data_IF_282509876053
#
_entry.id   IF_282509876053
#
_cell.length_a   1.000
_cell.length_b   1.000
_cell.length_c   1.000
_cell.angle_alpha   90.00
_cell.angle_beta   90.00
_cell.angle_gamma   90.00
#
_symmetry.space_group_name_H-M   'P 1'
#
loop_
_entity.id
_entity.type
_entity.pdbx_description
1 polymer ?
#
# COMPACT_ATOMS: atom_id res chain seq x y z
N UNK A 1 0.98 -17.69 7.60
CA UNK A 1 1.09 -18.40 6.43
C UNK A 1 1.48 -19.94 6.45
N UNK A 2 1.64 -20.61 6.20
CA UNK A 2 1.88 -22.24 6.34
C UNK A 2 3.19 -22.45 5.77
N UNK A 3 4.09 -22.44 6.87
CA UNK A 3 5.72 -22.88 6.44
C UNK A 3 5.73 -23.85 5.89
N UNK A 4 6.70 -23.92 4.38
CA UNK A 4 7.11 -24.51 3.12
C UNK A 4 6.36 -24.29 2.01
N UNK A 5 5.15 -23.77 2.06
CA UNK A 5 4.30 -23.47 0.87
C UNK A 5 4.88 -22.34 -0.14
N UNK A 6 4.84 -23.02 -1.50
CA UNK A 6 5.61 -22.34 -2.70
C UNK A 6 5.89 -20.89 -2.33
N UNK A 7 4.69 -20.13 -2.06
CA UNK A 7 4.21 -18.36 -2.00
C UNK A 7 5.33 -17.95 -0.51
N UNK A 8 5.33 -18.99 0.75
CA UNK A 8 6.20 -18.61 1.27
C UNK A 8 7.74 -18.59 1.25
N UNK A 9 8.00 -20.05 0.17
CA UNK A 9 9.65 -19.74 -0.39
C UNK A 9 9.87 -18.58 -0.87
N UNK A 10 8.95 -18.26 -2.21
CA UNK A 10 9.24 -17.12 -2.49
C UNK A 10 9.00 -15.56 -1.69
N UNK A 11 8.50 -15.64 -0.86
CA UNK A 11 9.03 -14.27 0.62
C UNK A 11 10.19 -14.51 1.20
N UNK A 12 10.77 -15.11 1.15
CA UNK A 12 11.87 -15.86 2.61
C UNK A 12 12.76 -15.28 1.52
N UNK A 13 13.49 -14.40 1.77
CA UNK A 13 15.17 -14.12 0.71
C UNK A 13 16.54 -15.10 1.70
N UNK A 14 17.05 -15.91 0.76
CA UNK A 14 18.35 -16.38 1.74
C UNK A 14 18.09 -16.81 2.80
N UNK A 15 18.28 -16.65 3.87
CA UNK A 15 18.09 -17.58 5.21
C UNK A 15 16.95 -16.76 6.15
N UNK A 16 16.29 -15.19 5.45
CA UNK A 16 15.84 -14.40 6.51
C UNK A 16 13.87 -14.86 5.87
N UNK A 17 13.41 -15.42 6.72
CA UNK A 17 11.84 -15.63 6.47
C UNK A 17 11.09 -14.40 6.88
N UNK A 18 10.10 -14.32 6.23
CA UNK A 18 9.09 -12.87 6.47
C UNK A 18 7.94 -13.14 7.54
N UNK A 19 9.37 -12.78 8.86
CA UNK A 19 8.77 -12.15 9.93
C UNK A 19 8.59 -10.76 10.86
N UNK A 20 8.14 -10.78 11.82
CA UNK A 20 7.42 -9.49 12.24
C UNK A 20 8.70 -8.84 12.40
N UNK A 21 9.89 -9.32 13.22
CA UNK A 21 10.41 -8.41 14.00
C UNK A 21 11.27 -7.34 12.75
N UNK A 22 11.29 -7.99 11.57
CA UNK A 22 11.92 -6.99 10.87
C UNK A 22 11.03 -5.48 10.30
N UNK A 23 10.17 -5.58 10.54
CA UNK A 23 9.04 -4.17 10.84
C UNK A 23 9.08 -3.08 12.07
N UNK A 24 9.19 -2.52 12.47
CA UNK A 24 8.98 -1.75 13.84
C UNK A 24 7.37 -1.64 14.22
N UNK A 25 6.64 -2.17 13.73
CA UNK A 25 5.23 -1.45 13.90
C UNK A 25 4.43 -2.90 13.05
N UNK A 26 3.67 -3.33 14.45
CA UNK A 26 2.51 -4.87 14.07
C UNK A 26 1.40 -4.74 13.17
N UNK A 27 1.03 -3.48 12.89
CA UNK A 27 0.04 -3.29 11.58
C UNK A 27 0.81 -1.89 10.85
N UNK A 28 -0.25 -1.50 9.68
CA UNK A 28 -0.07 -0.37 9.04
C UNK A 28 -0.70 0.52 10.26
N UNK A 29 -2.10 0.30 10.80
CA UNK A 29 -2.38 1.33 11.88
C UNK A 29 -1.27 1.51 12.89
N UNK A 30 -0.63 0.88 13.22
CA UNK A 30 0.62 1.56 14.41
C UNK A 30 1.67 2.58 14.17
N UNK A 31 1.58 2.51 12.62
CA UNK A 31 2.35 3.60 12.26
C UNK A 31 2.00 4.92 12.56
N UNK A 32 0.73 5.09 12.45
CA UNK A 32 -0.11 6.20 13.01
C UNK A 32 0.20 6.40 14.62
N UNK A 33 -0.48 5.64 14.87
CA UNK A 33 -0.15 5.23 16.87
C UNK A 33 1.64 5.86 17.35
N UNK A 34 1.96 5.38 16.58
CA UNK A 34 3.60 5.83 16.82
C UNK A 34 3.91 7.32 16.63
N UNK A 35 3.30 7.77 15.13
CA UNK A 35 3.22 9.34 14.94
C UNK A 35 2.89 10.39 16.27
N UNK A 36 1.72 9.94 16.41
CA UNK A 36 1.13 11.03 16.95
C UNK A 36 1.93 11.18 18.76
N UNK A 37 2.30 10.51 18.93
CA UNK A 37 3.50 9.98 20.35
C UNK A 37 3.67 11.52 19.85
N UNK A 38 4.92 11.50 19.05
CA UNK A 38 5.57 12.32 19.64
C UNK A 38 5.61 13.50 18.48
N UNK A 39 4.64 13.55 17.65
CA UNK A 39 4.30 14.02 16.36
C UNK A 39 3.11 14.81 16.08
N UNK A 40 2.45 14.70 16.81
CA UNK A 40 0.78 15.20 16.98
C UNK A 40 0.70 16.21 16.32
N UNK A 41 1.28 17.46 16.45
CA UNK A 41 1.10 18.61 15.88
C UNK A 41 1.72 18.75 14.29
N UNK A 42 2.72 18.03 13.96
CA UNK A 42 3.22 17.87 12.62
C UNK A 42 1.84 18.05 11.04
N UNK A 43 2.26 18.35 10.33
CA UNK A 43 1.51 17.83 8.79
C UNK A 43 2.09 16.81 8.12
N UNK A 44 2.19 15.57 8.38
CA UNK A 44 2.40 15.04 6.67
C UNK A 44 1.83 15.11 5.93
N UNK A 45 0.46 15.22 5.75
CA UNK A 45 -0.37 15.33 4.87
C UNK A 45 -0.74 16.74 4.37
N UNK A 46 0.44 17.92 4.49
CA UNK A 46 0.37 19.29 4.37
C UNK A 46 -0.25 20.06 3.84
N UNK A 47 -0.98 19.21 2.37
CA UNK A 47 -2.10 20.08 1.38
C UNK A 47 -3.40 19.88 1.90
N UNK A 48 -3.64 19.07 3.15
CA UNK A 48 -5.03 19.35 3.35
C UNK A 48 -5.09 19.45 4.84
N UNK A 49 -4.38 20.36 5.12
CA UNK A 49 -3.61 20.93 5.95
C UNK A 49 -4.24 20.53 8.06
N UNK A 50 -4.44 19.05 7.36
CA UNK A 50 -4.68 18.61 9.07
C UNK A 50 -3.23 18.47 9.62
N UNK A 51 -3.31 18.28 11.08
CA UNK A 51 -2.07 18.06 12.13
C UNK A 51 -2.72 16.14 11.82
N UNK A 52 -1.13 15.62 12.60
CA UNK A 52 -1.14 14.06 12.32
C UNK A 52 -1.94 13.61 13.55
N UNK A 53 -2.80 14.54 14.62
CA UNK A 53 -3.54 14.65 15.89
C UNK A 53 -5.07 14.21 15.11
N UNK A 54 -5.35 15.47 14.24
CA UNK A 54 -6.22 15.50 13.81
C UNK A 54 -7.01 14.76 12.34
N UNK A 55 -5.58 14.15 11.92
CA UNK A 55 -5.85 13.01 11.17
C UNK A 55 -6.04 11.34 11.97
N UNK A 56 -5.65 11.68 12.74
CA UNK A 56 -6.12 10.39 13.33
C UNK A 56 -7.17 10.12 14.59
N UNK A 57 -7.88 11.64 14.90
CA UNK A 57 -8.82 11.67 15.32
C UNK A 57 -10.15 11.78 13.73
N UNK A 58 -9.74 12.03 13.16
CA UNK A 58 -10.61 11.49 11.09
C UNK A 58 -10.72 10.49 11.64
N UNK A 59 -9.80 9.76 11.09
CA UNK A 59 -9.72 8.41 11.56
C UNK A 59 -10.61 7.60 12.62
N UNK A 60 -10.58 7.79 13.76
CA UNK A 60 -11.22 7.67 14.57
C UNK A 60 -12.72 7.65 14.45
N UNK A 61 -13.15 9.22 14.06
CA UNK A 61 -14.53 9.27 14.07
C UNK A 61 -15.10 8.30 12.80
N UNK A 62 -14.51 8.03 11.65
CA UNK A 62 -14.84 7.40 10.22
C UNK A 62 -14.15 5.66 10.99
N UNK A 63 -13.79 5.11 12.22
CA UNK A 63 -13.88 3.68 12.70
C UNK A 63 -15.78 3.53 13.53
N UNK A 64 -16.08 4.47 14.10
CA UNK A 64 -16.91 4.88 14.48
C UNK A 64 -18.66 4.77 13.27
N UNK A 65 -18.41 5.72 12.58
CA UNK A 65 -19.03 5.65 11.32
C UNK A 65 -18.96 3.83 10.59
N UNK A 66 -17.62 3.70 10.43
CA UNK A 66 -17.79 2.13 9.70
C UNK A 66 -18.63 1.20 10.35
N UNK A 67 -18.66 0.81 11.59
CA UNK A 67 -19.19 0.01 12.46
C UNK A 67 -20.70 0.58 12.43
N UNK A 68 -20.96 1.73 12.38
CA UNK A 68 -22.50 2.04 12.42
C UNK A 68 -22.92 1.51 10.89
N UNK A 69 -22.48 1.55 9.58
CA UNK A 69 -22.57 0.99 8.09
C UNK A 69 -22.70 -0.56 8.76
N UNK A 70 -22.23 -1.28 9.57
CA UNK A 70 -22.46 -2.33 10.16
C UNK A 70 -20.86 -3.53 9.20
N UNK A 71 -19.74 -2.27 9.02
CA UNK A 71 -18.42 -2.88 8.64
C UNK A 71 -18.10 -3.68 10.20
N UNK A 72 -17.56 -4.78 9.86
CA UNK A 72 -16.81 -5.41 10.31
C UNK A 72 -15.19 -5.84 10.51
N UNK A 73 -14.46 -6.29 11.66
CA UNK A 73 -13.58 -7.38 11.37
C UNK A 73 -13.56 -8.44 10.35
N UNK A 74 -11.99 -7.77 9.29
CA UNK A 74 -11.88 -9.27 8.03
C UNK A 74 -13.43 -8.84 6.82
N UNK A 75 -13.88 -7.80 7.00
CA UNK A 75 -14.81 -7.61 5.69
C UNK A 75 -14.10 -7.20 4.64
N UNK A 76 -13.93 -7.39 3.33
CA UNK A 76 -13.70 -6.65 2.48
C UNK A 76 -14.74 -5.50 1.92
N UNK A 77 -14.08 -4.77 1.85
CA UNK A 77 -14.53 -2.51 1.39
C UNK A 77 -13.97 -2.38 0.55
N UNK A 78 -15.23 -2.02 -0.80
CA UNK A 78 -14.36 -1.30 -1.81
C UNK A 78 -14.23 0.40 -1.37
N UNK A 79 -12.97 1.13 -2.03
CA UNK A 79 -12.40 2.48 -2.06
C UNK A 79 -12.92 2.89 -3.23
N UNK A 80 -14.27 2.98 -3.87
CA UNK A 80 -14.45 3.26 -5.33
C UNK A 80 -14.49 5.52 -5.31
N UNK A 81 -13.86 5.84 -4.15
CA UNK A 81 -13.88 7.60 -4.07
C UNK A 81 -12.01 7.73 -4.98
N UNK A 82 -12.48 8.54 -5.27
CA UNK A 82 -11.30 9.80 -6.22
C UNK A 82 -10.47 10.64 -5.82
N UNK A 83 -10.99 11.23 -4.59
CA UNK A 83 -10.35 12.01 -3.67
C UNK A 83 -9.61 11.41 -2.50
N UNK A 84 -8.04 11.96 -2.48
CA UNK A 84 -7.27 11.31 -2.27
C UNK A 84 -7.54 11.38 -0.75
N UNK A 85 -8.26 12.73 0.02
CA UNK A 85 -8.58 12.53 1.48
C UNK A 85 -9.38 11.58 1.91
N UNK A 86 -10.60 11.32 0.93
CA UNK A 86 -11.44 10.79 1.39
C UNK A 86 -11.29 8.95 1.62
N UNK A 87 -10.10 8.75 0.04
CA UNK A 87 -9.38 7.63 0.20
C UNK A 87 -8.43 6.99 1.37
N UNK A 88 -8.03 8.30 1.62
CA UNK A 88 -6.52 8.00 2.93
C UNK A 88 -7.78 7.63 3.81
N UNK A 89 -8.46 8.34 4.23
CA UNK A 89 -9.17 8.46 5.97
C UNK A 89 -9.89 7.05 5.61
N UNK A 90 -10.92 6.83 4.99
CA UNK A 90 -11.10 5.15 4.14
C UNK A 90 -9.82 3.99 4.64
N UNK A 91 -9.06 4.46 4.11
CA UNK A 91 -7.80 2.95 4.21
C UNK A 91 -7.80 2.92 5.76
N UNK A 92 -7.05 4.27 6.51
CA UNK A 92 -6.89 4.59 7.86
C UNK A 92 -7.99 3.70 8.71
N UNK A 93 -9.00 4.00 8.52
CA UNK A 93 -10.28 3.79 9.08
C UNK A 93 -10.35 2.48 8.71
N UNK A 94 -10.34 1.39 7.85
CA UNK A 94 -10.75 0.40 7.68
C UNK A 94 -9.57 -0.55 8.39
N UNK A 95 -8.69 -0.54 8.03
CA UNK A 95 -7.71 -0.91 9.01
C UNK A 95 -7.70 -1.07 10.40
N UNK A 96 -7.85 0.55 11.02
CA UNK A 96 -8.35 0.43 12.41
C UNK A 96 -9.23 -0.15 12.95
N UNK A 97 -10.24 -0.62 12.55
CA UNK A 97 -11.65 -1.40 12.79
C UNK A 97 -11.00 -3.06 12.17
N UNK A 98 -10.21 -3.31 11.36
CA UNK A 98 -9.47 -4.51 10.87
C UNK A 98 -10.67 -5.01 9.98
N UNK A 99 -10.23 -4.16 8.76
CA UNK A 99 -11.39 -4.35 7.67
C UNK A 99 -10.56 -4.51 6.68
N UNK A 100 -10.56 -4.47 5.39
CA UNK A 100 -9.55 -4.96 3.98
C UNK A 100 -10.12 -4.23 2.49
N UNK A 101 -9.04 -3.21 2.94
CA UNK A 101 -9.36 -2.30 1.71
C UNK A 101 -9.59 -3.11 0.44
N UNK A 102 -10.43 -2.76 -0.55
CA UNK A 102 -10.48 -3.29 -2.19
C UNK A 102 -10.71 -2.06 -3.01
N UNK A 103 -9.38 -1.96 -3.81
CA UNK A 103 -8.51 -0.96 -4.77
C UNK A 103 -9.81 -1.90 -5.81
N UNK A 104 -9.98 -1.54 -6.87
CA UNK A 104 -10.91 -1.76 -8.22
C UNK A 104 -10.35 -0.90 -9.41
N UNK A 105 -9.31 -1.33 -10.22
CA UNK A 105 -8.45 -0.33 -11.34
C UNK A 105 -9.85 -0.31 -13.11
N UNK A 106 -10.82 -1.34 -12.47
CA UNK A 106 -12.20 -1.54 -13.82
C UNK A 106 -13.16 -1.56 -12.84
N UNK A 107 -14.41 -0.84 -13.16
CA UNK A 107 -15.62 -1.67 -12.56
C UNK A 107 -15.69 -3.15 -12.94
N UNK A 108 -15.98 -4.02 -12.22
CA UNK A 108 -16.84 -5.38 -12.20
C UNK A 108 -17.59 -6.15 -11.29
N UNK A 109 -18.67 -5.69 -11.59
CA UNK A 109 -19.87 -6.38 -10.64
C UNK A 109 -19.88 -7.42 -10.58
N UNK A 110 -19.13 -8.48 -11.42
CA UNK A 110 -19.02 -9.83 -11.19
C UNK A 110 -18.07 -10.27 -9.93
N UNK A 111 -16.94 -9.61 -9.72
CA UNK A 111 -16.51 -9.45 -9.11
C UNK A 111 -16.35 -9.35 -7.68
N UNK A 112 -16.49 -7.89 -7.78
CA UNK A 112 -17.18 -7.28 -6.42
C UNK A 112 -18.17 -8.29 -5.93
N UNK A 113 -19.44 -9.37 -6.45
CA UNK A 113 -19.83 -10.63 -5.84
C UNK A 113 -19.33 -11.90 -5.72
N UNK A 114 -18.26 -12.40 -6.47
CA UNK A 114 -17.42 -13.30 -6.16
C UNK A 114 -16.67 -12.87 -5.01
N UNK A 115 -16.17 -11.70 -4.61
CA UNK A 115 -15.42 -11.73 -3.17
C UNK A 115 -15.55 -11.05 -2.16
N UNK A 116 -17.29 -11.17 -2.34
CA UNK A 116 -18.08 -10.67 -1.19
C UNK A 116 -18.01 -9.43 -0.72
N UNK A 117 -17.43 -8.45 -1.30
CA UNK A 117 -17.36 -7.21 -0.71
C UNK A 117 -18.46 -6.37 -0.71
N UNK A 118 -18.34 -5.37 0.83
CA UNK A 118 -19.56 -4.39 0.85
C UNK A 118 -18.41 -3.15 0.26
N UNK A 119 -20.25 -2.53 -0.56
CA UNK A 119 -19.46 -1.22 -1.06
C UNK A 119 -20.59 -0.03 0.12
N UNK A 120 -19.72 1.41 -0.12
CA UNK A 120 -20.47 2.37 1.44
C UNK A 120 -21.08 3.13 0.31
N UNK A 121 -22.31 3.39 0.84
CA UNK A 121 -23.45 4.47 0.02
C UNK A 121 -22.75 5.97 1.13
N UNK A 122 -22.07 6.43 0.34
CA UNK A 122 -21.87 7.92 0.78
C UNK A 122 -21.53 8.89 -0.17
N UNK A 123 -21.55 10.50 -0.07
CA UNK A 123 -21.50 11.12 -1.07
C UNK A 123 -20.54 12.56 -0.50
N UNK A 124 -20.08 13.10 -0.59
CA UNK A 124 -18.99 14.03 -0.03
C UNK A 124 -17.78 14.15 0.44
N UNK A 125 -17.67 14.74 1.56
CA UNK A 125 -16.83 15.03 2.50
C UNK A 125 -16.90 14.22 3.82
N UNK A 126 -15.92 13.14 3.50
CA UNK A 126 -15.91 11.88 4.72
C UNK A 126 -15.83 12.66 6.57
N UNK A 127 -14.91 14.00 6.50
CA UNK A 127 -14.53 14.84 7.80
C UNK A 127 -15.98 15.58 8.15
N UNK A 128 -16.90 16.06 7.31
CA UNK A 128 -17.84 16.55 7.95
C UNK A 128 -18.70 15.30 7.99
N UNK A 129 -19.44 13.96 7.11
CA UNK A 129 -20.23 13.24 7.14
C UNK A 129 -19.86 12.51 8.65
N UNK A 130 -18.63 12.17 9.13
CA UNK A 130 -18.61 12.39 10.22
C UNK A 130 -18.16 13.05 11.66
N UNK A 131 -18.68 14.52 11.69
CA UNK A 131 -17.97 15.34 11.93
C UNK A 131 -19.02 15.18 13.63
N UNK A 132 -19.89 14.04 13.85
CA UNK A 132 -20.87 13.69 14.72
C UNK A 132 -20.47 12.82 15.32
N UNK A 133 -19.55 11.94 15.32
CA UNK A 133 -18.89 10.59 15.44
C UNK A 133 -17.65 11.20 16.80
N UNK A 134 -17.71 9.90 17.22
CA UNK A 134 -17.08 9.98 18.45
C UNK A 134 -15.41 9.67 18.34
N UNK A 135 -14.14 10.79 17.94
CA UNK A 135 -13.08 10.71 18.11
C UNK A 135 -12.22 9.95 19.17
N UNK A 136 -13.24 8.89 19.46
CA UNK A 136 -12.28 7.99 20.26
C UNK A 136 -13.25 6.77 19.56
N UNK A 137 -12.17 5.77 19.21
CA UNK A 137 -12.68 4.47 18.91
C UNK A 137 -11.86 3.20 19.48
N UNK A 138 -12.51 2.16 19.60
CA UNK A 138 -11.72 0.61 20.77
C UNK A 138 -11.87 -0.06 19.70
N UNK A 139 -10.70 -0.34 18.99
CA UNK A 139 -10.94 -1.62 17.92
C UNK A 139 -10.99 -3.29 18.40
N UNK A 140 -12.17 -3.67 18.33
CA UNK A 140 -12.80 -4.96 18.49
C UNK A 140 -11.56 -5.96 18.01
N UNK A 141 -10.67 -5.44 17.35
CA UNK A 141 -9.54 -7.08 16.19
C UNK A 141 -8.68 -6.11 16.08
N UNK A 142 -7.22 -6.13 16.16
CA UNK A 142 -6.16 -5.81 15.58
C UNK A 142 -5.55 -7.22 14.61
N UNK A 143 -5.41 -5.95 13.09
CA UNK A 143 -4.86 -7.38 12.80
C UNK A 143 -3.54 -7.61 13.08
N UNK A 144 -3.06 -8.70 12.35
CA UNK A 144 -1.35 -9.42 12.71
C UNK A 144 -0.91 -8.98 11.29
N UNK A 145 0.55 -8.68 11.06
CA UNK A 145 1.21 -8.46 10.03
C UNK A 145 0.88 -8.88 8.66
N UNK A 146 0.48 -10.50 8.89
CA UNK A 146 0.20 -11.49 7.51
C UNK A 146 -1.13 -11.49 7.97
N UNK A 147 -2.22 -10.69 8.18
CA UNK A 147 -3.62 -10.65 7.73
C UNK A 147 -3.64 -10.26 6.11
N UNK A 148 -4.56 -9.90 5.15
CA UNK A 148 -4.51 -9.32 4.63
C UNK A 148 -5.34 -7.82 4.69
N UNK A 149 -4.56 -6.56 4.24
CA UNK A 149 -5.05 -5.37 4.51
C UNK A 149 -5.71 -4.67 3.37
N UNK A 150 -5.17 -5.18 1.87
CA UNK A 150 -5.61 -4.44 0.83
C UNK A 150 -5.87 -5.78 -0.45
N UNK A 151 -7.04 -5.50 -1.39
CA UNK A 151 -6.98 -6.52 -2.08
C UNK A 151 -7.28 -5.43 -3.45
N UNK A 152 -6.12 -6.08 -4.84
CA UNK A 152 -6.19 -4.97 -5.72
C UNK A 152 -6.84 -5.64 -6.76
N UNK A 153 -8.04 -5.39 -7.72
CA UNK A 153 -8.99 -5.81 -8.78
C UNK A 153 -8.35 -5.71 -10.12
N UNK A 154 -6.95 -6.32 -11.06
CA UNK A 154 -6.97 -5.77 -12.35
C UNK A 154 -8.14 -6.67 -12.88
N UNK A 155 -8.04 -6.35 -14.51
CA UNK A 155 -8.75 -7.23 -15.42
C UNK A 155 -9.09 -8.66 -15.59
N UNK A 156 -7.88 -9.40 -14.89
CA UNK A 156 -7.44 -10.41 -15.20
C UNK A 156 -7.01 -11.42 -13.76
N UNK A 157 -6.82 -10.69 -12.55
CA UNK A 157 -5.71 -10.91 -11.61
C UNK A 157 -7.31 -10.05 -10.47
N UNK A 158 -6.74 -11.00 -9.40
CA UNK A 158 -7.16 -10.33 -8.14
C UNK A 158 -6.15 -10.46 -7.04
N UNK A 159 -5.23 -9.74 -6.56
CA UNK A 159 -3.97 -9.84 -5.62
C UNK A 159 -4.14 -9.41 -4.23
N UNK A 160 -3.96 -9.96 -2.95
CA UNK A 160 -4.39 -9.98 -2.30
C UNK A 160 -2.74 -9.81 -1.11
N UNK A 161 -2.57 -8.43 -0.37
CA UNK A 161 -1.38 -7.85 -0.02
C UNK A 161 -1.85 -7.97 1.92
N UNK A 162 -0.41 -7.92 2.53
CA UNK A 162 -0.62 -8.52 3.86
C UNK A 162 -0.34 -7.00 4.14
N UNK A 163 -0.60 -6.44 5.42
CA UNK A 163 0.11 -5.33 5.60
C UNK A 163 1.37 -5.43 5.91
N UNK A 164 2.26 -6.69 6.42
CA UNK A 164 3.35 -6.73 6.10
C UNK A 164 4.35 -6.70 4.87
N UNK A 165 4.30 -6.60 3.61
CA UNK A 165 4.45 -6.21 2.58
C UNK A 165 4.20 -5.46 2.19
N UNK A 166 3.32 -4.53 2.33
CA UNK A 166 3.10 -2.97 1.80
C UNK A 166 3.75 -2.19 2.93
N UNK A 167 4.02 -2.85 4.20
CA UNK A 167 5.44 -1.82 5.10
C UNK A 167 6.66 -2.03 4.44
N UNK A 168 6.89 -3.56 4.12
CA UNK A 168 8.74 -3.74 3.79
C UNK A 168 8.52 -3.13 2.77
N UNK A 169 7.66 -2.55 1.89
CA UNK A 169 7.94 -2.29 0.28
C UNK A 169 8.54 -0.99 0.92
N UNK A 170 7.55 -0.29 1.66
CA UNK A 170 7.63 1.45 2.15
C UNK A 170 9.17 1.31 3.28
N UNK A 171 9.75 0.55 3.82
CA UNK A 171 10.45 0.84 4.35
C UNK A 171 11.64 0.33 3.13
N UNK A 172 11.94 -0.49 2.18
CA UNK A 172 12.71 -0.12 1.15
C UNK A 172 12.86 0.33 0.31
N UNK A 173 11.45 1.30 -0.47
CA UNK A 173 11.74 3.14 -0.28
C UNK A 173 12.20 3.62 0.39
N UNK A 174 12.19 4.10 1.28
CA UNK A 174 12.57 5.08 2.09
C UNK A 174 14.26 4.80 2.15
N UNK A 175 14.30 3.67 2.30
CA UNK A 175 16.16 3.68 2.28
C UNK A 175 16.62 3.59 0.68
N UNK A 176 16.26 3.27 -0.04
CA UNK A 176 16.05 3.90 -1.80
C UNK A 176 16.35 5.36 -1.77
N UNK A 177 14.80 6.07 -1.84
CA UNK A 177 15.00 7.67 -1.96
C UNK A 177 15.43 8.00 -1.13
N UNK A 178 16.64 7.52 0.37
CA UNK A 178 17.22 8.30 1.32
C UNK A 178 16.04 9.38 1.68
N UNK A 179 14.94 9.03 2.19
CA UNK A 179 13.95 9.95 2.01
C UNK A 179 13.89 10.39 4.03
N UNK A 180 14.10 11.41 4.29
CA UNK A 180 14.43 11.55 5.24
C UNK A 180 13.16 12.64 6.23
N UNK A 181 12.96 12.35 7.10
CA UNK A 181 12.26 13.01 8.20
C UNK A 181 11.97 14.36 7.80
N UNK A 182 10.45 14.66 7.74
CA UNK A 182 10.04 16.31 7.33
C UNK A 182 10.82 16.71 5.59
N UNK A 183 11.74 15.84 5.54
CA UNK A 183 11.72 16.12 3.90
C UNK A 183 10.87 16.14 2.83
N UNK A 184 10.04 17.11 1.71
CA UNK A 184 9.42 16.65 1.29
C UNK A 184 9.14 15.99 -0.11
N UNK A 185 8.01 15.60 -0.37
CA UNK A 185 7.85 14.72 -1.49
C UNK A 185 6.53 14.62 -2.25
N UNK A 186 5.67 14.31 -3.28
CA UNK A 186 4.78 14.41 -3.77
C UNK A 186 4.81 13.61 -5.00
N UNK A 187 3.79 12.26 -4.69
CA UNK A 187 2.83 11.60 -5.46
C UNK A 187 1.62 11.29 -6.16
N UNK A 188 1.33 11.57 -7.47
CA UNK A 188 0.32 11.94 -8.40
C UNK A 188 -0.57 11.02 -8.75
N UNK A 189 -0.19 9.88 -8.17
CA UNK A 189 -1.09 8.42 -8.46
C UNK A 189 -2.29 8.43 -8.00
N UNK A 190 -3.39 8.10 -8.69
CA UNK A 190 -4.83 8.25 -7.52
C UNK A 190 -5.41 6.72 -7.21
N UNK A 191 -5.97 6.73 -6.19
CA UNK A 191 -6.09 5.41 -5.12
C UNK A 191 -7.21 4.34 -5.35
N UNK A 192 -6.55 3.75 -6.95
CA UNK A 192 -6.83 2.98 -7.36
C UNK A 192 -5.80 1.50 -7.42
N UNK A 193 -4.89 1.77 -6.91
CA UNK A 193 -3.69 0.48 -6.88
C UNK A 193 -2.83 0.29 -5.48
N UNK A 194 -2.19 -0.48 -5.19
CA UNK A 194 -1.38 -0.71 -4.09
C UNK A 194 0.13 0.11 -4.38
N UNK A 195 0.46 0.76 -5.59
CA UNK A 195 1.40 1.90 -6.09
C UNK A 195 0.64 2.93 -4.71
N UNK A 196 -0.63 3.44 -5.25
CA UNK A 196 -0.99 4.40 -4.45
C UNK A 196 -0.76 4.14 -2.92
N UNK A 197 -1.44 2.69 -2.49
CA UNK A 197 -1.01 2.68 -1.00
C UNK A 197 0.00 2.48 -0.02
N UNK A 198 1.09 2.31 -1.28
CA UNK A 198 2.85 1.91 -1.00
C UNK A 198 3.42 4.03 -0.93
N UNK A 199 2.97 4.36 -1.93
CA UNK A 199 3.77 5.72 -2.40
C UNK A 199 3.03 6.70 -1.39
N UNK A 200 1.73 6.89 -2.08
CA UNK A 200 1.35 8.27 -1.32
C UNK A 200 0.49 7.95 0.27
N UNK A 201 0.17 6.60 0.39
CA UNK A 201 -0.59 6.12 1.90
C UNK A 201 0.27 6.01 2.98
N UNK A 202 1.46 5.00 2.68
CA UNK A 202 1.88 4.64 3.67
C UNK A 202 3.34 5.35 3.94
N UNK A 203 3.75 5.60 2.56
CA UNK A 203 5.19 5.85 3.05
C UNK A 203 5.57 7.35 3.48
N UNK A 204 4.32 8.63 3.32
CA UNK A 204 4.98 9.34 4.39
C UNK A 204 4.56 9.63 5.39
N UNK A 205 3.70 8.80 6.13
CA UNK A 205 3.57 7.90 7.91
C UNK A 205 4.75 7.35 8.14
N UNK A 206 5.78 6.51 6.99
CA UNK A 206 6.63 5.29 7.79
C UNK A 206 8.10 6.42 7.63
N UNK A 207 8.20 7.35 6.82
CA UNK A 207 8.74 8.16 6.53
C UNK A 207 9.07 9.31 7.80
N UNK A 208 7.87 9.51 8.12
CA UNK A 208 7.99 10.88 8.41
C UNK A 208 7.81 12.04 7.70
N UNK A 209 7.66 11.35 6.37
CA UNK A 209 8.11 12.84 5.17
C UNK A 209 6.91 14.45 5.15
N UNK A 210 7.01 14.96 4.30
CA UNK A 210 6.13 15.85 4.21
C UNK A 210 5.88 15.25 3.02
N UNK A 211 4.01 15.18 2.82
CA UNK A 211 3.53 14.87 1.45
C UNK A 211 3.19 16.23 1.04
N UNK A 212 3.20 16.82 -0.14
CA UNK A 212 2.69 18.37 -0.54
C UNK A 212 3.53 18.25 -1.81
N UNK A 213 2.34 18.91 -2.85
CA UNK A 213 2.61 18.90 -4.14
C UNK A 213 3.10 20.33 -4.29
N UNK A 214 2.94 21.25 -3.08
CA UNK A 214 3.81 22.64 -3.67
C UNK A 214 4.77 22.33 -3.07
N UNK A 215 6.02 22.50 -4.38
CA UNK A 215 7.40 22.66 -4.00
C UNK A 215 8.01 21.38 -3.37
N UNK A 216 7.81 19.77 -3.63
CA UNK A 216 8.08 19.07 -3.09
C UNK A 216 9.48 19.08 -3.49
N UNK A 217 10.63 18.29 -2.11
CA UNK A 217 11.94 18.16 -3.04
C UNK A 217 12.59 16.51 -3.64
N UNK A 218 11.34 16.18 -3.65
CA UNK A 218 11.63 14.85 -4.90
C UNK A 218 9.96 14.47 -5.20
N UNK A 219 10.12 14.65 -6.73
CA UNK A 219 8.75 14.33 -7.52
C UNK A 219 8.44 12.39 -7.88
N UNK A 220 6.91 11.81 -7.70
CA UNK A 220 7.05 10.44 -7.90
C UNK A 220 6.17 10.81 -9.25
N UNK A 221 6.27 10.68 -10.50
CA UNK A 221 5.08 10.38 -11.62
C UNK A 221 5.33 9.78 -13.00
N UNK A 222 4.34 9.31 -13.18
CA UNK A 222 4.37 8.43 -14.42
C UNK A 222 5.09 9.55 -15.63
N UNK A 223 4.75 10.63 -15.19
CA UNK A 223 5.16 12.10 -16.93
C UNK A 223 6.99 11.95 -16.69
N UNK A 224 7.63 12.26 -17.71
CA UNK A 224 8.74 12.76 -17.98
C UNK A 224 9.42 13.35 -16.82
N UNK A 225 10.39 13.17 -16.26
CA UNK A 225 11.43 14.16 -15.23
C UNK A 225 13.09 13.97 -15.39
N UNK A 226 13.39 14.87 -14.84
CA UNK A 226 14.58 15.30 -14.69
C UNK A 226 15.21 14.54 -13.51
N UNK A 227 16.21 13.54 -13.91
CA UNK A 227 16.85 12.87 -12.45
C UNK A 227 17.31 13.88 -11.27
N UNK A 228 17.50 14.99 -11.27
CA UNK A 228 17.82 16.36 -10.45
C UNK A 228 16.26 16.33 -9.37
N UNK A 229 15.00 16.27 -10.27
CA UNK A 229 13.94 16.73 -9.50
C UNK A 229 12.92 15.60 -9.03
N UNK A 230 12.81 14.34 -9.13
CA UNK A 230 12.26 13.32 -8.79
C UNK A 230 12.53 12.03 -9.72
N UNK A 231 11.40 11.01 -8.96
CA UNK A 231 11.81 9.99 -9.94
C UNK A 231 10.30 9.17 -10.95
N UNK A 232 10.91 8.54 -11.84
CA UNK A 232 9.59 8.42 -12.75
C UNK A 232 9.22 6.97 -12.63
N UNK A 233 7.68 6.83 -12.72
CA UNK A 233 7.05 5.54 -12.33
C UNK A 233 7.08 4.82 -13.86
N UNK A 234 7.22 3.66 -14.01
CA UNK A 234 6.90 2.78 -14.75
C UNK A 234 6.40 1.14 -14.45
N UNK A 235 5.44 0.72 -14.99
CA UNK A 235 4.78 -0.57 -14.66
C UNK A 235 5.51 -1.70 -16.26
N UNK A 236 6.32 -1.22 -17.23
CA UNK A 236 6.68 -1.86 -18.28
C UNK A 236 7.67 -3.05 -18.49
N UNK A 237 8.09 -3.21 -17.14
CA UNK A 237 9.05 -3.83 -16.53
C UNK A 237 10.18 -4.54 -17.53
N UNK A 238 9.54 -5.05 -18.40
CA UNK A 238 9.66 -6.31 -19.96
C UNK A 238 11.14 -4.93 -20.13
N UNK A 239 10.91 -4.06 -20.17
CA UNK A 239 12.19 -3.23 -20.71
C UNK A 239 13.40 -2.73 -19.68
N UNK A 240 12.91 -3.54 -18.67
CA UNK A 240 13.96 -2.79 -17.24
C UNK A 240 15.70 -2.56 -17.50
N UNK A 241 16.36 -3.20 -18.18
CA UNK A 241 17.47 -2.61 -18.77
C UNK A 241 18.26 -1.40 -19.65
N UNK A 242 17.02 -1.31 -20.23
CA UNK A 242 16.96 0.38 -20.75
C UNK A 242 16.39 1.08 -19.97
N UNK A 243 16.22 1.58 -18.46
CA UNK A 243 15.69 2.00 -17.60
C UNK A 243 16.89 3.36 -17.61
N UNK A 244 16.76 4.45 -16.77
CA UNK A 244 17.45 5.47 -16.55
C UNK A 244 17.60 5.03 -14.64
N UNK A 245 18.33 6.23 -14.07
CA UNK A 245 18.75 6.12 -12.97
C UNK A 245 17.89 6.21 -11.50
N UNK A 246 17.04 7.29 -12.20
CA UNK A 246 15.95 7.66 -11.34
C UNK A 246 14.15 6.84 -11.70
N UNK A 247 14.44 5.55 -12.80
CA UNK A 247 12.95 5.16 -12.97
C UNK A 247 13.00 3.66 -12.05
N UNK A 248 11.53 3.72 -11.23
CA UNK A 248 11.25 3.00 -10.20
C UNK A 248 10.40 2.41 -11.06
N UNK A 249 10.23 0.52 -11.38
CA UNK A 249 9.59 -0.52 -11.45
C UNK A 249 8.33 -1.06 -10.79
N UNK A 250 7.59 -0.30 -11.28
CA UNK A 250 6.15 -1.21 -10.59
C UNK A 250 5.98 -2.49 -10.64
N UNK A 251 5.19 -3.12 -9.43
CA UNK A 251 4.59 -4.58 -9.89
C UNK A 251 3.79 -4.93 -8.84
N UNK A 252 2.49 -4.98 -8.76
CA UNK A 252 1.67 -5.13 -7.98
C UNK A 252 1.75 -6.12 -7.10
N UNK A 253 2.27 -7.35 -7.47
CA UNK A 253 2.13 -8.40 -6.50
C UNK A 253 3.56 -8.46 -5.85
N UNK A 254 4.33 -7.56 -6.03
CA UNK A 254 5.48 -7.14 -4.66
C UNK A 254 5.07 -6.01 -3.98
N UNK A 255 3.52 -5.81 -3.87
CA UNK A 255 2.87 -4.76 -2.50
C UNK A 255 3.22 -3.58 -3.86
N UNK A 256 4.41 -3.11 -4.53
CA UNK A 256 4.06 -1.82 -5.40
C UNK A 256 6.01 -1.57 -5.97
N UNK A 257 6.65 -1.31 -5.60
CA UNK A 257 7.75 -1.03 -6.38
C UNK A 257 8.40 -2.43 -6.22
N UNK A 258 9.81 -2.86 -7.07
CA UNK A 258 10.28 -3.73 -6.68
C UNK A 258 12.21 -3.71 -7.36
N UNK A 259 12.23 -2.30 -8.24
CA UNK A 259 13.64 -2.33 -8.91
C UNK A 259 13.73 -0.44 -8.73
N UNK A 260 14.95 -0.04 -8.68
CA UNK A 260 15.10 1.30 -8.91
C UNK A 260 16.46 1.07 -9.89
N UNK A 261 16.08 1.96 -11.87
CA UNK A 261 16.53 1.06 -12.24
C UNK A 261 16.17 -0.27 -12.42
N UNK A 262 17.80 -1.04 -12.63
CA UNK A 262 17.67 -2.77 -13.10
C UNK A 262 18.13 -3.54 -11.42
N UNK A 263 18.07 -2.21 -10.67
CA UNK A 263 19.12 -2.66 -9.11
C UNK A 263 17.37 -3.02 -8.19
N UNK A 264 17.34 -4.03 -7.30
CA UNK A 264 16.29 -4.79 -6.43
C UNK A 264 15.72 -3.70 -5.20
N UNK A 265 14.90 -3.57 -5.03
CA UNK A 265 14.96 -2.72 -4.00
C UNK A 265 15.79 -3.44 -2.65
N UNK A 266 15.21 -3.21 -1.32
CA UNK A 266 15.50 -3.91 -0.51
C UNK A 266 14.57 -4.96 0.43
N UNK A 267 15.24 -6.45 0.33
CA UNK A 267 14.49 -7.52 0.62
C UNK A 267 13.64 -8.16 -0.74
N UNK A 268 14.04 -7.79 -2.00
CA UNK A 268 13.38 -7.83 -2.61
C UNK A 268 14.81 -8.73 -3.88
N UNK A 269 14.18 -9.67 -4.90
CA UNK A 269 15.26 -10.40 -5.80
C UNK A 269 14.52 -10.83 -7.09
N UNK A 270 15.12 -10.51 -8.22
CA UNK A 270 14.17 -10.45 -9.37
C UNK A 270 15.00 -10.95 -10.78
N UNK A 271 14.34 -11.85 -11.62
CA UNK A 271 15.03 -12.14 -12.68
C UNK A 271 14.12 -11.75 -13.62
N UNK A 272 14.34 -11.45 -15.14
CA UNK A 272 13.60 -11.37 -16.60
C UNK A 272 13.67 -12.77 -17.62
N UNK A 273 12.98 -13.29 -17.85
CA UNK A 273 12.97 -14.60 -18.77
C UNK A 273 12.14 -14.44 -19.83
N UNK A 274 12.39 -14.09 -20.52
CA UNK A 274 10.78 -15.14 -22.01
C UNK A 274 10.09 -13.89 -21.49
N UNK A 275 10.05 -12.98 -21.25
CA UNK A 275 9.42 -11.97 -21.18
C UNK A 275 8.19 -12.30 -19.84
N UNK A 276 8.70 -12.98 -19.19
CA UNK A 276 8.25 -13.33 -17.46
C UNK A 276 9.38 -12.64 -16.47
N UNK A 277 8.31 -12.18 -15.27
CA UNK A 277 8.45 -11.87 -13.81
C UNK A 277 9.36 -12.40 -13.00
N UNK A 278 10.11 -12.66 -12.82
CA UNK A 278 10.49 -14.10 -11.51
C UNK A 278 10.81 -12.76 -10.24
N UNK A 279 10.13 -13.25 -9.53
CA UNK A 279 9.96 -12.65 -8.25
C UNK A 279 9.94 -13.15 -6.77
N UNK A 280 11.13 -12.53 -5.72
CA UNK A 280 10.90 -13.19 -4.91
C UNK A 280 11.34 -12.19 -4.02
N UNK A 281 10.94 -12.12 -2.70
CA UNK A 281 11.01 -10.87 -1.64
C UNK A 281 9.98 -10.79 -0.57
N UNK A 282 10.25 -10.06 0.63
CA UNK A 282 9.48 -10.30 1.54
C UNK A 282 7.92 -9.14 1.32
N UNK A 283 8.15 -8.64 0.24
CA UNK A 283 6.84 -7.73 -0.11
C UNK A 283 6.20 -8.12 -1.16
N UNK A 284 6.19 -9.56 -1.37
CA UNK A 284 5.39 -10.48 -2.45
C UNK A 284 3.76 -10.71 -1.52
N UNK A 285 2.90 -10.82 -2.59
CA UNK A 285 1.49 -10.79 -2.45
C UNK A 285 1.35 -11.84 -0.99
N UNK A 286 0.08 -11.94 -0.58
CA UNK A 286 -0.29 -13.54 -0.02
C UNK A 286 -1.47 -13.93 -0.84
N UNK A 287 -1.11 -13.80 -2.27
CA UNK A 287 -1.85 -14.92 -3.42
C UNK A 287 -2.83 -13.83 -4.04
N UNK A 288 -2.99 -15.14 -4.97
CA UNK A 288 -4.20 -14.35 -6.12
C UNK A 288 -5.60 -15.51 -5.59
N UNK A 289 -6.22 -14.46 -5.86
CA UNK A 289 -8.22 -15.08 -5.40
C UNK A 289 -8.10 -16.52 -6.97
N UNK A 290 -8.22 -16.46 -7.42
CA UNK A 290 -7.63 -17.83 -8.76
C UNK A 290 -6.05 -18.33 -8.53
N UNK A 291 -6.02 -19.22 -6.89
CA UNK A 291 -4.73 -19.55 -6.71
C UNK A 291 -3.90 -20.48 -8.20
N UNK A 292 -5.18 -21.34 -8.67
CA UNK A 292 -4.61 -21.84 -10.21
C UNK A 292 -3.22 -20.86 -10.77
N UNK A 293 -3.57 -19.52 -10.73
CA UNK A 293 -2.56 -18.78 -11.51
C UNK A 293 -1.72 -18.57 -11.04
N UNK A 294 -1.17 -18.75 -9.53
CA UNK A 294 -0.01 -18.52 -9.14
C UNK A 294 1.37 -19.75 -9.69
N UNK A 295 2.02 -19.45 -10.29
CA UNK A 295 2.74 -20.47 -10.62
C UNK A 295 4.15 -20.01 -10.24
N UNK A 296 5.02 -21.13 -9.60
CA UNK A 296 6.42 -20.81 -8.79
C UNK A 296 7.41 -21.88 -9.57
N UNK A 297 8.68 -21.19 -9.18
CA UNK A 297 9.97 -22.35 -10.00
C UNK A 297 11.54 -21.63 -8.98
N UNK A 298 12.25 -22.56 -8.73
CA UNK A 298 13.61 -22.00 -8.10
C UNK A 298 13.24 -21.36 -7.18
N UNK A 299 12.29 -20.92 -6.08
CA UNK A 299 11.44 -20.56 -5.04
C UNK A 299 11.61 -19.19 -5.41
N UNK A 300 10.89 -18.63 -6.94
CA UNK A 300 10.54 -17.65 -7.28
C UNK A 300 8.68 -17.86 -7.53
N UNK A 301 7.71 -16.66 -7.29
CA UNK A 301 6.95 -16.70 -8.53
C UNK A 301 6.87 -15.98 -9.57
N UNK A 302 6.24 -16.68 -10.63
CA UNK A 302 6.69 -16.52 -11.88
C UNK A 302 5.48 -15.63 -12.13
N UNK A 303 5.31 -14.69 -12.92
CA UNK A 303 4.28 -13.64 -13.38
C UNK A 303 4.80 -12.77 -14.64
N UNK A 304 3.27 -13.12 -15.77
CA UNK A 304 3.34 -12.52 -17.11
C UNK A 304 2.75 -11.95 -17.27
N UNK A 305 3.34 -11.13 -18.19
CA UNK A 305 2.87 -9.64 -18.58
C UNK A 305 1.41 -9.46 -19.26
N UNK A 306 0.92 -8.55 -18.61
CA UNK A 306 -0.94 -8.18 -18.84
C UNK A 306 -0.89 -7.26 -20.58
#
# INVERSE_FOLDING_TARGET
>A
MQPNSPIYKAQTIGNIEPIEYMIPYPSTQAIIEGQIIKYKNEKVFKDYGLTNIDFFNSIQRISNWLNDQGVLPKDKVVIDDNSFLNSILLLYGLWHIGAIAVFLEKENHSLKKKLNVKCLDYSGDLIKITESHSSHFIPKYKPFLNDDAVVVVSNDKTVFLSHYGLLVNANGLQKLLSLKQQQSFFCDIKPKTSFWVVLCAILPIYAMATFTSKSPSILLTYDDIDIKDGFKLREDWVNIDNYEVNELALCKENSAVFALNNNPIHLTDYKIIEDELWLKGHSLMNGYFEKDKMVFKDDYLIIKKE
#
